data_IF_275942214735
#
_entry.id   IF_275942214735
#
_cell.length_a   1.000
_cell.length_b   1.000
_cell.length_c   1.000
_cell.angle_alpha   90.00
_cell.angle_beta   90.00
_cell.angle_gamma   90.00
#
_symmetry.space_group_name_H-M   'P 1'
#
loop_
_entity.id
_entity.type
_entity.pdbx_description
1 polymer ?
#
# COMPACT_ATOMS: atom_id res chain seq x y z
N UNK A 1 -4.08 14.16 52.15
CA UNK A 1 -5.18 13.89 50.64
C UNK A 1 -4.74 14.95 49.66
N UNK A 2 -4.16 15.95 49.39
CA UNK A 2 -3.93 16.40 48.10
C UNK A 2 -2.74 16.09 47.59
N UNK A 3 -2.00 15.15 47.84
CA UNK A 3 -0.62 14.45 47.53
C UNK A 3 -0.92 12.83 46.66
N UNK A 4 -1.96 12.24 46.97
CA UNK A 4 -2.82 11.50 46.50
C UNK A 4 -3.55 11.69 44.77
N UNK A 5 -4.30 12.86 45.60
CA UNK A 5 -4.66 13.60 44.39
C UNK A 5 -4.05 14.41 42.99
N UNK A 6 -2.39 14.60 43.15
CA UNK A 6 -1.98 14.87 42.04
C UNK A 6 -0.96 13.49 41.79
N UNK A 7 -1.15 13.00 42.62
CA UNK A 7 -0.12 11.44 41.94
C UNK A 7 -1.71 10.80 40.53
N UNK A 8 -2.58 11.10 40.87
CA UNK A 8 -4.25 10.30 40.12
C UNK A 8 -4.39 11.09 39.19
N UNK A 9 -3.73 12.48 39.16
CA UNK A 9 -3.79 13.49 38.07
C UNK A 9 -2.67 13.20 37.17
N UNK A 10 -1.73 12.75 37.29
CA UNK A 10 -0.32 12.70 36.41
C UNK A 10 -0.12 11.30 36.21
N UNK A 11 -0.95 10.03 36.15
CA UNK A 11 -1.37 8.74 36.01
C UNK A 11 -2.21 8.97 34.81
N UNK A 12 -3.41 9.82 34.98
CA UNK A 12 -4.33 9.83 34.13
C UNK A 12 -3.79 10.25 32.91
N UNK A 13 -3.27 11.58 33.33
CA UNK A 13 -2.72 12.68 32.00
C UNK A 13 -1.38 11.63 31.17
N UNK A 14 -0.72 10.73 32.11
CA UNK A 14 0.07 10.02 30.62
C UNK A 14 -0.63 8.67 29.83
N UNK A 15 -1.80 8.29 30.05
CA UNK A 15 -2.37 7.14 29.65
C UNK A 15 -2.97 7.90 28.06
N UNK A 16 -3.16 8.94 27.60
CA UNK A 16 -3.93 9.91 26.83
C UNK A 16 -2.69 9.80 25.31
N UNK A 17 -1.85 9.49 25.49
CA UNK A 17 -0.85 9.26 24.22
C UNK A 17 -1.67 8.54 23.22
N UNK A 18 -2.76 8.67 22.56
CA UNK A 18 -3.31 7.86 21.66
C UNK A 18 -1.96 7.95 20.75
N UNK A 19 -1.44 7.36 19.76
CA UNK A 19 -0.54 6.82 18.71
C UNK A 19 -1.67 7.26 17.44
N UNK A 20 -2.07 8.67 17.09
CA UNK A 20 -2.57 8.93 16.07
C UNK A 20 -1.52 8.93 15.00
N UNK A 21 -1.41 7.70 14.51
CA UNK A 21 -0.97 8.23 13.13
C UNK A 21 -1.53 8.43 11.90
N UNK A 22 -1.29 9.59 11.11
CA UNK A 22 -2.22 10.11 10.01
C UNK A 22 -2.38 8.88 8.57
N UNK A 23 -1.62 7.43 9.19
CA UNK A 23 -1.96 6.44 7.43
C UNK A 23 -3.12 5.99 7.72
N UNK A 24 -4.28 6.37 8.44
CA UNK A 24 -5.04 5.88 8.00
C UNK A 24 -6.58 6.77 7.28
N UNK A 25 -5.93 7.75 7.66
CA UNK A 25 -6.43 8.90 6.35
C UNK A 25 -5.69 9.49 4.98
N UNK A 26 -5.00 8.38 4.34
CA UNK A 26 -3.91 8.80 3.36
C UNK A 26 -4.27 7.05 3.12
N UNK A 27 -5.41 6.41 3.04
CA UNK A 27 -6.16 5.37 2.50
C UNK A 27 -7.20 6.32 1.47
N UNK A 28 -6.73 6.57 0.24
CA UNK A 28 -8.04 6.72 -0.95
C UNK A 28 -8.28 5.30 -0.91
N UNK A 29 -9.02 4.88 -0.18
CA UNK A 29 -10.46 3.94 -0.60
C UNK A 29 -11.68 4.26 -1.77
N UNK A 30 -11.19 4.84 -2.62
CA UNK A 30 -12.37 4.46 -3.55
C UNK A 30 -12.67 2.80 -3.53
N UNK A 31 -13.85 2.59 -2.86
CA UNK A 31 -14.59 1.85 -3.24
C UNK A 31 -14.84 1.29 -4.36
N UNK A 32 -13.85 0.61 -5.18
CA UNK A 32 -14.43 -0.01 -6.13
C UNK A 32 -15.76 -1.31 -6.04
N UNK A 33 -17.27 -0.43 -7.26
CA UNK A 33 -17.82 -1.44 -6.78
C UNK A 33 -17.75 -2.49 -7.83
N UNK A 34 -17.83 -3.91 -6.93
CA UNK A 34 -17.50 -5.40 -7.55
C UNK A 34 -17.84 -5.65 -9.23
N UNK A 35 -18.97 -4.84 -9.71
CA UNK A 35 -19.46 -4.62 -10.92
C UNK A 35 -18.98 -3.77 -12.13
N UNK A 36 -17.72 -2.52 -11.57
CA UNK A 36 -17.37 -1.88 -12.48
C UNK A 36 -16.21 -2.24 -12.96
N UNK A 37 -15.59 -2.07 -14.24
CA UNK A 37 -14.30 -1.98 -14.82
C UNK A 37 -13.33 -0.70 -13.85
N UNK A 38 -12.31 -1.55 -14.30
CA UNK A 38 -10.58 -0.53 -13.41
C UNK A 38 -11.43 1.34 -14.08
N UNK A 39 -10.87 1.80 -13.49
CA UNK A 39 -11.13 3.11 -14.21
C UNK A 39 -10.07 3.10 -15.55
N UNK A 40 -10.31 3.00 -16.55
CA UNK A 40 -9.68 3.46 -17.67
C UNK A 40 -8.64 3.90 -17.80
N UNK A 41 -8.45 5.06 -16.87
CA UNK A 41 -7.32 6.18 -16.43
C UNK A 41 -6.94 6.40 -14.89
N UNK A 42 -5.84 7.35 -14.78
CA UNK A 42 -5.25 6.93 -13.55
C UNK A 42 -4.29 8.68 -13.41
N UNK A 43 -3.91 9.30 -12.66
CA UNK A 43 -2.95 10.30 -12.57
C UNK A 43 -1.53 9.69 -12.09
N UNK A 44 -0.80 9.40 -12.96
CA UNK A 44 0.51 9.14 -12.80
C UNK A 44 1.39 10.28 -13.15
N UNK A 45 2.08 10.73 -12.31
CA UNK A 45 3.53 11.52 -12.34
C UNK A 45 2.50 13.29 -12.46
N UNK A 46 1.06 13.10 -12.08
CA UNK A 46 0.25 14.53 -12.48
C UNK A 46 -0.44 14.33 -13.87
N UNK A 47 0.25 13.61 -14.51
CA UNK A 47 -0.59 13.20 -15.86
C UNK A 47 -1.83 11.91 -15.86
N UNK A 48 -2.96 12.62 -16.15
CA UNK A 48 -3.92 11.71 -16.61
C UNK A 48 -3.55 10.39 -17.83
N UNK A 49 -3.33 9.27 -17.29
CA UNK A 49 -2.92 7.76 -18.18
C UNK A 49 -3.80 7.52 -18.31
N UNK A 50 -3.68 6.89 -19.18
CA UNK A 50 -4.69 5.29 -19.85
C UNK A 50 -4.29 3.90 -19.35
N UNK A 51 -4.67 3.23 -18.29
CA UNK A 51 -4.33 1.80 -17.40
C UNK A 51 -4.03 1.00 -18.53
N UNK A 52 -4.85 0.76 -19.48
CA UNK A 52 -5.23 -0.50 -20.40
C UNK A 52 -4.42 -0.40 -21.18
N UNK A 53 -3.16 1.07 -21.46
CA UNK A 53 -2.39 1.18 -22.38
C UNK A 53 -1.04 1.34 -21.71
N UNK A 54 -0.66 0.89 -20.21
CA UNK A 54 0.24 1.05 -19.64
C UNK A 54 1.10 -0.05 -19.91
N UNK A 55 2.60 -0.06 -20.34
CA UNK A 55 3.33 -1.04 -20.13
C UNK A 55 3.42 -1.57 -18.83
N UNK A 56 3.72 -2.73 -18.69
CA UNK A 56 3.80 -3.73 -17.63
C UNK A 56 4.53 -2.97 -16.61
N UNK A 57 5.22 -1.56 -16.74
CA UNK A 57 6.32 -0.86 -16.20
C UNK A 57 6.24 -0.07 -16.05
N UNK A 58 5.28 0.47 -14.57
CA UNK A 58 5.35 1.87 -13.98
C UNK A 58 6.44 3.01 -13.90
N UNK A 59 7.69 3.78 -14.33
CA UNK A 59 8.13 4.46 -13.80
C UNK A 59 8.01 6.14 -13.41
N UNK A 60 8.75 5.75 -12.21
CA UNK A 60 8.89 7.38 -11.56
C UNK A 60 9.70 7.51 -10.94
N UNK A 61 10.36 8.94 -10.66
CA UNK A 61 11.54 9.85 -10.58
C UNK A 61 12.64 9.20 -9.56
N UNK A 62 11.67 8.21 -8.46
CA UNK A 62 12.55 7.91 -7.50
C UNK A 62 12.03 6.11 -7.34
N UNK A 63 11.18 5.19 -7.70
CA UNK A 63 10.58 4.20 -8.27
C UNK A 63 10.19 3.30 -9.21
N UNK A 64 11.02 2.62 -9.85
CA UNK A 64 10.36 1.86 -10.75
C UNK A 64 9.80 0.43 -10.45
N UNK A 65 8.35 0.54 -10.87
CA UNK A 65 7.42 -0.97 -10.60
C UNK A 65 7.38 -1.65 -11.84
N UNK A 66 8.15 -3.12 -11.80
CA UNK A 66 7.75 -3.89 -13.02
C UNK A 66 6.83 -5.24 -12.58
N UNK A 67 6.17 -5.37 -13.59
CA UNK A 67 4.66 -6.33 -12.78
C UNK A 67 5.11 -7.81 -14.00
N UNK A 68 5.52 -8.72 -13.00
CA UNK A 68 5.45 -9.78 -13.87
C UNK A 68 4.51 -11.10 -13.78
N UNK A 69 3.94 -11.75 -14.18
CA UNK A 69 2.44 -12.72 -13.88
C UNK A 69 3.27 -14.27 -14.42
N UNK A 70 3.14 -14.73 -13.03
CA UNK A 70 3.94 -16.14 -13.10
C UNK A 70 2.22 -16.92 -12.94
N UNK A 71 2.86 -18.49 -12.53
CA UNK A 71 1.74 -19.27 -12.24
C UNK A 71 1.39 -19.08 -10.94
N UNK A 72 0.35 -18.56 -10.44
CA UNK A 72 -0.68 -18.50 -9.22
C UNK A 72 -0.30 -17.21 -8.41
N UNK A 73 0.66 -16.09 -8.84
CA UNK A 73 1.24 -14.92 -8.37
C UNK A 73 1.81 -13.76 -9.34
N UNK A 74 1.18 -13.00 -9.46
CA UNK A 74 1.87 -11.50 -10.05
C UNK A 74 2.82 -11.02 -8.58
N UNK A 75 4.26 -11.25 -9.86
CA UNK A 75 5.83 -10.58 -9.06
C UNK A 75 5.61 -8.75 -9.48
N UNK A 76 5.37 -7.89 -8.85
CA UNK A 76 6.03 -6.72 -8.79
C UNK A 76 7.16 -6.22 -8.37
N UNK A 77 8.12 -6.10 -9.11
CA UNK A 77 9.36 -5.95 -8.57
C UNK A 77 9.39 -4.57 -8.73
N UNK A 78 9.71 -3.81 -7.42
CA UNK A 78 10.47 -2.64 -7.39
C UNK A 78 11.26 -2.38 -7.19
N UNK A 79 11.56 -1.23 -8.01
CA UNK A 79 13.24 -0.87 -8.25
C UNK A 79 13.15 1.18 -7.57
N UNK A 80 14.21 0.41 -6.76
CA UNK A 80 14.42 2.58 -5.86
C UNK A 80 15.57 3.16 -6.19
N UNK A 81 15.87 3.96 -6.62
CA UNK A 81 16.88 5.27 -6.77
C UNK A 81 18.10 5.08 -5.54
N UNK A 82 17.32 5.06 -4.42
CA UNK A 82 18.33 4.89 -2.99
C UNK A 82 17.48 3.67 -2.23
N UNK A 83 18.47 3.19 -1.26
CA UNK A 83 18.19 2.23 -0.43
C UNK A 83 17.00 2.12 0.12
N UNK A 84 16.16 1.18 0.28
CA UNK A 84 14.76 0.88 0.66
C UNK A 84 14.97 0.38 1.84
N UNK A 85 14.43 0.88 2.75
CA UNK A 85 13.69 0.59 4.51
C UNK A 85 12.71 0.54 4.65
N UNK A 86 11.68 0.82 3.59
CA UNK A 86 10.18 0.75 4.09
C UNK A 86 9.76 -0.78 4.23
N UNK A 87 7.95 -0.45 4.17
CA UNK A 87 7.49 -1.04 3.97
C UNK A 87 6.57 -1.51 3.01
N UNK A 88 6.11 -2.04 1.63
CA UNK A 88 5.32 -2.08 0.83
C UNK A 88 4.30 -3.01 0.93
N UNK A 89 3.10 -2.73 0.93
CA UNK A 89 2.15 -3.66 1.08
C UNK A 89 1.03 -3.37 0.02
N UNK A 90 -0.18 -4.59 -0.13
CA UNK A 90 -0.82 -4.75 -1.41
C UNK A 90 -2.23 -3.79 -0.84
N UNK A 91 -2.96 -3.67 -1.10
CA UNK A 91 -4.80 -3.62 -0.87
C UNK A 91 -4.94 -1.95 0.13
N UNK A 92 -3.84 -1.46 0.88
CA UNK A 92 -3.95 -0.64 1.40
C UNK A 92 -4.02 -1.28 3.23
N UNK A 93 -3.62 -2.65 2.64
CA UNK A 93 -3.60 -3.15 4.36
C UNK A 93 -2.19 -3.64 4.76
N UNK A 94 -1.92 -2.70 5.64
CA UNK A 94 -0.88 -2.82 6.73
C UNK A 94 -0.59 -4.18 7.19
N UNK A 95 -1.84 -4.81 7.56
CA UNK A 95 -1.71 -6.36 8.12
C UNK A 95 -1.58 -7.38 7.35
N UNK A 96 -2.14 -6.84 6.12
CA UNK A 96 -2.16 -7.85 4.81
C UNK A 96 -1.13 -8.84 4.89
N UNK A 97 -1.21 -10.00 4.38
CA UNK A 97 0.20 -11.19 4.20
C UNK A 97 0.87 -10.94 3.09
N UNK A 98 0.75 -10.12 2.15
CA UNK A 98 1.33 -9.77 1.22
C UNK A 98 1.90 -8.37 1.48
N UNK A 99 3.17 -8.28 2.13
CA UNK A 99 4.10 -7.34 2.25
C UNK A 99 5.56 -7.40 2.14
N UNK A 100 6.30 -6.62 1.77
CA UNK A 100 7.84 -7.01 2.00
C UNK A 100 8.14 -5.82 2.81
N UNK A 101 9.34 -6.34 3.51
CA UNK A 101 10.09 -5.04 4.20
C UNK A 101 11.56 -4.63 3.20
N UNK A 102 11.96 -3.67 3.94
CA UNK A 102 13.13 -3.49 3.32
C UNK A 102 13.99 -3.47 3.69
N UNK A 103 15.00 -3.97 2.96
CA UNK A 103 16.31 -4.16 3.97
C UNK A 103 18.03 -3.52 3.97
N UNK A 104 17.41 -2.38 2.74
CA UNK A 104 18.53 -1.45 2.35
C UNK A 104 18.67 -1.64 0.89
N UNK A 105 18.77 -2.91 0.04
CA UNK A 105 18.68 -3.22 -1.34
C UNK A 105 17.60 -2.48 -2.02
N UNK A 106 18.33 -2.00 -3.16
CA UNK A 106 18.00 -0.76 -4.27
C UNK A 106 17.12 -1.56 -5.10
N UNK A 107 16.76 -2.81 -4.33
CA UNK A 107 14.91 -3.76 -5.65
C UNK A 107 14.48 -4.70 -4.57
N UNK A 108 13.42 -5.05 -4.61
CA UNK A 108 12.62 -5.93 -3.89
C UNK A 108 11.42 -6.26 -4.49
N UNK A 109 11.08 -7.57 -4.30
CA UNK A 109 9.77 -8.09 -4.90
C UNK A 109 9.07 -8.29 -3.89
N UNK A 110 7.50 -7.73 -4.35
CA UNK A 110 6.18 -8.14 -3.63
C UNK A 110 5.55 -9.28 -4.56
N UNK A 111 5.27 -9.80 -4.00
CA UNK A 111 4.57 -11.34 -4.59
C UNK A 111 3.06 -11.37 -4.56
N UNK A 112 2.07 -11.09 -4.81
CA UNK A 112 0.76 -10.79 -4.94
C UNK A 112 -0.33 -12.19 -5.71
N UNK A 113 -0.88 -12.99 -4.92
CA UNK A 113 -1.29 -14.05 -5.02
C UNK A 113 -2.56 -14.02 -5.87
N UNK A 114 -2.74 -14.30 -7.14
CA UNK A 114 -4.27 -14.32 -7.83
C UNK A 114 -5.65 -14.34 -7.28
N UNK A 115 -5.33 -14.90 -5.85
CA UNK A 115 -6.56 -14.98 -4.66
C UNK A 115 -5.86 -14.96 -3.63
N UNK A 116 -5.82 -13.67 -3.22
CA UNK A 116 -5.98 -13.08 -1.89
C UNK A 116 -5.08 -11.59 -2.03
N UNK A 117 -4.79 -11.21 -0.79
CA UNK A 117 -4.27 -9.87 -0.85
C UNK A 117 -4.77 -8.41 -1.66
N UNK A 118 -5.93 -8.35 -1.49
CA UNK A 118 -6.89 -7.75 -2.69
C UNK A 118 -6.73 -7.63 -4.23
N UNK A 119 -6.39 -9.20 -4.38
CA UNK A 119 -6.62 -9.58 -5.71
C UNK A 119 -8.12 -9.79 -6.23
N UNK A 120 -8.32 -9.12 -7.04
CA UNK A 120 -9.95 -9.78 -8.11
C UNK A 120 -9.94 -9.83 -9.24
N UNK A 121 -10.32 -11.03 -9.79
CA UNK A 121 -10.82 -11.58 -11.01
C UNK A 121 -11.72 -11.35 -11.54
N UNK A 122 -11.58 -10.52 -12.36
CA UNK A 122 -12.35 -9.96 -13.51
C UNK A 122 -12.41 -10.79 -14.75
N UNK A 123 -13.64 -11.53 -15.23
CA UNK A 123 -13.62 -11.94 -16.25
C UNK A 123 -14.18 -10.88 -17.65
N UNK A 124 -13.38 -11.00 -18.15
CA UNK A 124 -13.45 -10.15 -19.36
C UNK A 124 -14.35 -10.46 -20.90
N UNK A 125 -15.57 -11.08 -19.98
CA UNK A 125 -16.77 -11.45 -20.83
C UNK A 125 -18.13 -11.18 -19.92
N UNK A 126 -18.59 -10.17 -20.26
CA UNK A 126 -19.74 -9.81 -19.88
C UNK A 126 -20.23 -8.36 -20.28
#
# INVERSE_FOLDING_TARGET
>A
MARHLVLFLVVVILGSCAAQSNYELQGLDQLYPENREYPPKATLDGKVTELDTLLPQISLNRTKAVLNCEAGSMHVELRFKEPFYGIAYSDFDRNSACFVKGNGLQTTTLELPLKGCGTRQVSQFD
#
